data_IF_191198475020
#
_entry.id   IF_191198475020
#
_cell.length_a   1.000
_cell.length_b   1.000
_cell.length_c   1.000
_cell.angle_alpha   90.00
_cell.angle_beta   90.00
_cell.angle_gamma   90.00
#
_symmetry.space_group_name_H-M   'P 1'
#
loop_
_entity.id
_entity.type
_entity.pdbx_description
1 polymer ?
#
# COMPACT_ATOMS: atom_id res chain seq x y z
N UNK A 1 39.95 -23.30 25.57
CA UNK A 1 38.06 -23.04 26.17
C UNK A 1 38.32 -22.17 24.33
N UNK A 2 36.88 -22.51 23.57
CA UNK A 2 36.61 -21.35 22.56
C UNK A 2 35.71 -20.45 22.94
N UNK A 3 35.72 -19.45 22.97
CA UNK A 3 34.71 -18.28 22.96
C UNK A 3 34.09 -18.13 21.84
N UNK A 4 32.68 -18.52 22.42
CA UNK A 4 31.56 -18.20 21.11
C UNK A 4 31.64 -16.93 21.66
N UNK A 5 31.38 -15.91 20.99
CA UNK A 5 30.90 -14.81 21.00
C UNK A 5 29.94 -14.81 20.26
N UNK A 6 28.35 -15.05 21.45
CA UNK A 6 27.29 -14.75 20.67
C UNK A 6 27.02 -13.00 20.33
N UNK A 7 27.20 -12.91 18.79
CA UNK A 7 26.70 -11.75 18.27
C UNK A 7 25.12 -11.48 19.34
N UNK A 8 25.47 -10.36 20.22
CA UNK A 8 24.31 -9.79 20.57
C UNK A 8 23.60 -8.45 19.40
N UNK A 9 22.43 -9.33 18.82
CA UNK A 9 22.04 -8.29 17.76
C UNK A 9 21.34 -7.28 18.92
N UNK A 10 22.09 -5.99 18.33
CA UNK A 10 21.84 -4.66 18.67
C UNK A 10 20.79 -4.28 18.34
N UNK A 11 19.64 -4.28 18.65
CA UNK A 11 18.44 -3.64 18.31
C UNK A 11 18.37 -2.30 18.53
N UNK A 12 18.71 -1.65 16.88
CA UNK A 12 19.36 -0.34 16.86
C UNK A 12 17.96 0.54 16.42
N UNK A 13 17.48 0.79 17.56
CA UNK A 13 16.05 1.46 17.35
C UNK A 13 15.90 2.92 16.13
N UNK A 14 17.13 3.36 16.15
CA UNK A 14 17.43 4.37 15.01
C UNK A 14 18.73 4.17 13.94
N UNK A 15 18.49 4.32 12.72
CA UNK A 15 19.47 3.94 11.99
C UNK A 15 19.91 4.84 10.81
N UNK A 16 21.00 5.27 10.11
CA UNK A 16 21.07 6.02 8.77
C UNK A 16 21.00 5.28 7.53
N UNK A 17 19.90 5.49 7.08
CA UNK A 17 19.88 4.01 5.52
C UNK A 17 20.98 4.57 4.79
N UNK A 18 22.08 3.97 4.19
CA UNK A 18 22.54 4.68 3.25
C UNK A 18 22.54 4.89 1.92
N UNK A 19 22.62 5.78 0.84
CA UNK A 19 21.89 6.18 -0.05
C UNK A 19 22.43 5.51 -1.44
N UNK A 20 23.88 4.76 -0.82
CA UNK A 20 24.48 3.84 -2.29
C UNK A 20 24.57 2.99 -2.22
N UNK A 21 23.84 2.13 -1.22
CA UNK A 21 24.17 0.74 -0.90
C UNK A 21 22.62 0.15 -0.29
N UNK A 22 21.88 1.36 0.35
CA UNK A 22 20.54 0.66 1.26
C UNK A 22 20.82 0.08 2.61
N UNK A 23 22.50 -0.17 3.15
CA UNK A 23 22.84 -0.32 4.30
C UNK A 23 22.32 0.47 5.54
N UNK A 24 21.74 0.00 6.57
CA UNK A 24 21.26 0.46 7.73
C UNK A 24 22.74 0.62 8.81
N UNK A 25 23.01 1.69 8.84
CA UNK A 25 24.23 2.42 9.47
C UNK A 25 23.99 2.35 10.98
N UNK A 26 25.09 2.78 11.82
CA UNK A 26 24.71 3.72 13.21
C UNK A 26 24.45 4.68 13.05
N UNK A 27 23.69 5.37 13.63
CA UNK A 27 23.42 7.06 13.50
C UNK A 27 25.18 7.70 13.90
N UNK A 28 25.55 7.32 14.59
CA UNK A 28 26.89 7.83 15.33
C UNK A 28 27.91 7.93 13.76
N UNK A 29 27.68 6.67 12.82
CA UNK A 29 28.92 6.82 11.96
C UNK A 29 28.75 7.99 10.75
N UNK A 30 29.73 8.13 10.66
CA UNK A 30 29.96 9.18 9.16
C UNK A 30 30.80 8.67 8.06
N UNK A 31 30.77 7.09 8.10
CA UNK A 31 31.07 6.52 6.85
C UNK A 31 29.90 5.27 6.70
N UNK A 32 29.46 4.70 5.44
CA UNK A 32 28.94 3.57 5.55
C UNK A 32 29.72 2.16 6.08
N UNK A 33 29.59 1.52 6.83
CA UNK A 33 30.23 0.09 6.78
C UNK A 33 30.49 -0.93 6.13
N UNK A 34 29.32 -1.01 5.34
CA UNK A 34 29.63 -1.49 3.94
C UNK A 34 30.12 -0.63 2.60
N UNK A 35 30.21 0.27 1.80
CA UNK A 35 30.59 0.79 0.98
C UNK A 35 31.34 2.11 1.12
N UNK A 36 31.09 2.59 2.06
CA UNK A 36 32.88 3.35 2.71
C UNK A 36 31.81 4.86 2.26
N UNK A 37 30.70 5.00 1.51
CA UNK A 37 30.05 6.50 1.38
C UNK A 37 29.81 7.23 2.20
N UNK A 38 29.90 8.35 2.84
CA UNK A 38 29.89 9.51 3.70
C UNK A 38 28.45 9.33 3.97
N UNK A 39 28.43 9.17 5.18
CA UNK A 39 27.12 9.26 6.13
C UNK A 39 26.82 11.10 6.84
N UNK A 40 27.82 11.94 6.73
CA UNK A 40 27.33 12.40 7.84
C UNK A 40 26.48 13.41 7.82
N UNK A 41 25.79 13.41 6.68
CA UNK A 41 24.56 14.32 6.02
C UNK A 41 23.21 13.59 5.76
N UNK A 42 23.40 12.38 5.94
CA UNK A 42 22.40 11.69 6.14
C UNK A 42 21.41 11.34 7.24
N UNK A 43 20.16 11.50 7.21
CA UNK A 43 19.32 11.95 8.26
C UNK A 43 19.05 10.57 9.34
N UNK A 44 19.15 11.00 10.43
CA UNK A 44 18.71 9.63 11.08
C UNK A 44 17.40 9.04 10.92
N UNK A 45 16.83 8.03 10.79
CA UNK A 45 15.13 7.23 10.49
C UNK A 45 15.22 6.28 11.92
N UNK A 46 13.86 5.55 12.19
CA UNK A 46 13.41 4.70 12.50
C UNK A 46 13.00 4.08 11.32
N UNK A 47 12.50 2.50 12.09
CA UNK A 47 11.50 1.57 11.17
C UNK A 47 10.21 2.37 10.64
N UNK A 48 9.47 3.13 11.85
CA UNK A 48 8.47 3.94 11.38
C UNK A 48 8.65 4.93 10.28
N UNK A 49 9.87 5.81 10.25
CA UNK A 49 10.23 6.94 9.99
C UNK A 49 10.62 6.48 7.90
N UNK A 50 11.20 4.94 8.33
CA UNK A 50 11.98 4.35 7.02
C UNK A 50 10.46 3.95 6.02
N UNK A 51 9.34 3.40 6.40
CA UNK A 51 7.97 3.19 6.20
C UNK A 51 7.69 4.14 5.45
N UNK A 52 7.62 5.21 6.12
CA UNK A 52 6.91 6.80 5.25
C UNK A 52 7.72 7.39 4.27
N UNK A 53 9.40 6.98 4.35
CA UNK A 53 10.21 7.26 3.43
C UNK A 53 10.29 6.55 1.96
N UNK A 54 9.97 5.12 1.91
CA UNK A 54 10.21 4.15 1.14
C UNK A 54 8.84 3.72 0.06
N UNK A 55 7.80 4.69 0.62
CA UNK A 55 6.48 5.25 -0.41
C UNK A 55 7.51 5.66 -1.45
N UNK A 56 8.26 5.45 -2.89
CA UNK A 56 8.49 6.08 -4.01
C UNK A 56 7.71 7.20 -3.87
N UNK A 57 8.63 8.33 -4.06
CA UNK A 57 8.41 9.67 -4.58
C UNK A 57 7.78 9.04 -6.21
N UNK A 58 6.56 8.76 -6.47
CA UNK A 58 6.36 7.66 -7.47
C UNK A 58 7.10 8.97 -9.11
N UNK A 59 8.31 8.49 -9.63
CA UNK A 59 8.73 9.01 -10.63
C UNK A 59 7.69 8.81 -11.89
N UNK A 60 7.55 10.35 -11.99
CA UNK A 60 5.82 9.93 -13.06
C UNK A 60 6.48 9.28 -14.58
N UNK A 61 6.05 8.39 -14.58
CA UNK A 61 6.43 7.51 -15.53
C UNK A 61 6.29 8.45 -17.11
N UNK A 62 7.63 8.93 -17.96
CA UNK A 62 7.36 9.64 -18.72
C UNK A 62 7.27 8.59 -20.27
N UNK A 63 5.77 8.90 -20.90
CA UNK A 63 5.17 8.45 -22.47
C UNK A 63 5.66 9.60 -23.45
N UNK A 64 5.65 9.30 -24.78
CA UNK A 64 5.68 10.03 -25.96
C UNK A 64 4.02 9.76 -26.54
N UNK A 65 2.91 10.27 -26.86
CA UNK A 65 1.86 9.99 -27.72
C UNK A 65 2.26 10.21 -28.81
N UNK A 66 1.99 9.12 -29.50
CA UNK A 66 1.98 9.18 -31.06
C UNK A 66 0.42 9.72 -32.06
N UNK A 67 0.18 10.37 -32.43
CA UNK A 67 -0.67 11.06 -33.83
C UNK A 67 -1.75 10.51 -33.28
N UNK A 68 -1.52 8.94 -33.97
CA UNK A 68 -2.35 7.79 -33.92
C UNK A 68 -2.91 8.02 -32.46
N UNK A 69 -2.92 7.83 -31.25
CA UNK A 69 -2.80 7.93 -30.22
C UNK A 69 -2.11 6.44 -29.33
N UNK A 70 -1.12 5.77 -29.66
CA UNK A 70 -0.59 4.94 -28.74
C UNK A 70 0.66 6.01 -28.09
N UNK A 71 0.43 5.16 -26.85
CA UNK A 71 1.93 5.43 -25.76
C UNK A 71 2.62 4.51 -25.88
N UNK A 72 3.97 5.10 -25.96
CA UNK A 72 5.66 4.71 -25.97
C UNK A 72 6.27 5.06 -25.48
N UNK A 73 7.06 4.04 -25.16
CA UNK A 73 8.48 4.71 -24.34
C UNK A 73 9.30 6.24 -24.37
N UNK A 74 9.66 6.63 -23.54
CA UNK A 74 10.18 8.48 -23.72
C UNK A 74 11.56 7.49 -24.80
N UNK A 75 12.10 6.67 -24.91
CA UNK A 75 13.52 6.67 -25.56
C UNK A 75 13.09 5.83 -27.45
N UNK A 76 11.82 6.22 -27.27
CA UNK A 76 11.28 5.41 -28.41
C UNK A 76 11.36 6.32 -29.90
N UNK A 77 11.45 5.80 -30.95
CA UNK A 77 12.38 6.38 -32.13
C UNK A 77 11.40 6.39 -32.86
N UNK A 78 10.19 5.06 -33.44
CA UNK A 78 9.02 4.51 -33.77
C UNK A 78 7.83 4.51 -32.73
N UNK A 79 6.65 4.65 -33.25
CA UNK A 79 5.41 4.47 -32.80
C UNK A 79 5.43 2.54 -32.97
N UNK A 80 5.22 2.33 -31.44
CA UNK A 80 4.93 0.76 -31.87
C UNK A 80 3.33 0.04 -32.24
N UNK A 81 2.34 1.15 -32.41
CA UNK A 81 1.11 0.89 -33.02
C UNK A 81 1.45 1.16 -34.62
N UNK A 82 1.89 2.16 -35.24
CA UNK A 82 1.87 2.43 -36.59
C UNK A 82 3.15 2.86 -37.26
N UNK A 83 3.76 2.11 -36.61
CA UNK A 83 5.41 2.30 -37.44
C UNK A 83 5.88 3.95 -37.48
N UNK A 84 5.13 5.23 -37.21
CA UNK A 84 5.52 6.19 -37.48
C UNK A 84 6.86 6.57 -36.85
N UNK A 85 7.83 7.89 -37.74
CA UNK A 85 8.56 8.14 -36.84
C UNK A 85 8.55 9.37 -35.73
N UNK A 86 8.58 9.25 -34.40
CA UNK A 86 8.59 9.63 -33.58
C UNK A 86 9.77 10.15 -32.48
N UNK A 87 10.65 10.16 -33.29
CA UNK A 87 11.68 10.65 -32.46
C UNK A 87 11.71 12.47 -32.09
N UNK A 88 11.12 13.35 -32.74
CA UNK A 88 11.29 14.38 -32.32
C UNK A 88 9.19 15.21 -31.47
N UNK A 89 8.93 13.69 -31.24
CA UNK A 89 7.60 13.97 -30.02
C UNK A 89 8.41 14.27 -28.69
N UNK A 90 8.43 15.18 -27.71
CA UNK A 90 8.69 15.00 -26.62
C UNK A 90 8.32 13.95 -25.66
N UNK A 91 8.53 13.28 -24.46
CA UNK A 91 8.11 13.06 -23.71
C UNK A 91 7.20 13.94 -22.67
N UNK A 92 6.41 13.25 -22.08
CA UNK A 92 5.30 13.97 -21.59
C UNK A 92 5.29 12.88 -20.17
N UNK A 93 4.55 13.62 -19.10
CA UNK A 93 4.11 12.83 -17.98
C UNK A 93 2.53 11.95 -18.36
N UNK A 94 3.06 10.79 -18.21
CA UNK A 94 2.09 10.03 -18.29
C UNK A 94 0.68 10.65 -17.51
N UNK A 95 -0.45 11.11 -18.08
CA UNK A 95 -1.46 11.66 -17.60
C UNK A 95 -1.61 10.84 -16.49
N UNK A 96 -1.92 11.33 -14.59
CA UNK A 96 -2.78 10.32 -14.12
C UNK A 96 -3.88 9.46 -14.62
N UNK A 97 -3.98 8.92 -14.74
CA UNK A 97 -5.34 7.50 -15.57
C UNK A 97 -6.34 8.75 -14.47
N UNK A 98 -7.40 8.59 -15.01
CA UNK A 98 -8.66 9.19 -14.08
C UNK A 98 -9.16 8.15 -13.64
N UNK A 99 -8.69 7.62 -12.53
CA UNK A 99 -8.50 6.53 -11.39
C UNK A 99 -9.18 6.85 -10.44
N UNK A 100 -10.48 5.93 -10.40
CA UNK A 100 -11.28 6.37 -9.27
C UNK A 100 -11.02 6.38 -8.19
N UNK A 101 -11.45 7.29 -7.47
CA UNK A 101 -10.53 7.15 -6.08
C UNK A 101 -11.64 7.17 -4.79
N UNK A 102 -11.31 5.94 -4.09
CA UNK A 102 -12.14 5.44 -2.53
C UNK A 102 -11.91 5.95 -1.60
N UNK A 103 -12.65 5.97 -0.86
CA UNK A 103 -12.97 5.98 0.63
C UNK A 103 -13.76 4.97 0.95
N UNK A 104 -13.56 4.50 2.27
CA UNK A 104 -13.87 3.39 3.22
C UNK A 104 -14.97 4.29 4.86
N UNK A 105 -15.97 4.07 4.53
CA UNK A 105 -16.73 4.99 5.43
C UNK A 105 -17.27 3.89 6.18
N UNK A 106 -17.10 4.15 7.37
CA UNK A 106 -17.70 3.65 8.66
C UNK A 106 -19.28 4.09 8.76
N UNK A 107 -20.43 3.12 8.71
CA UNK A 107 -21.91 2.87 8.60
C UNK A 107 -22.29 4.35 9.16
N UNK A 108 -21.66 4.44 10.48
CA UNK A 108 -22.19 5.53 11.47
C UNK A 108 -21.85 6.88 11.05
N UNK A 109 -20.67 6.39 10.71
CA UNK A 109 -19.89 7.78 9.68
C UNK A 109 -18.93 8.68 10.72
N UNK A 110 -18.96 7.52 11.99
CA UNK A 110 -17.63 8.08 12.47
C UNK A 110 -16.33 7.88 12.00
N UNK A 111 -16.52 7.40 11.37
CA UNK A 111 -14.82 6.86 10.61
C UNK A 111 -14.93 7.04 8.99
N UNK A 112 -13.56 7.63 8.04
CA UNK A 112 -13.56 7.71 6.87
C UNK A 112 -12.16 6.98 6.60
N UNK A 113 -11.63 6.80 5.81
CA UNK A 113 -10.37 5.88 5.48
C UNK A 113 -10.24 6.66 3.66
N UNK A 114 -9.47 7.29 3.21
CA UNK A 114 -8.59 7.58 2.44
C UNK A 114 -7.88 6.28 1.50
N UNK A 115 -8.67 5.69 0.66
CA UNK A 115 -7.72 4.60 0.42
C UNK A 115 -6.47 5.12 -0.72
N UNK A 116 -5.29 4.83 -0.80
CA UNK A 116 -4.15 5.66 -1.66
C UNK A 116 -4.12 4.54 -2.73
N UNK A 117 -4.23 5.34 -3.88
CA UNK A 117 -3.99 4.67 -5.25
C UNK A 117 -2.65 3.60 -5.48
N UNK A 118 -2.84 3.08 -6.20
CA UNK A 118 -1.95 1.74 -6.91
C UNK A 118 -1.12 1.20 -5.79
N UNK A 119 -1.81 1.00 -4.41
CA UNK A 119 -1.21 0.63 -3.45
C UNK A 119 -1.73 -0.50 -2.84
N UNK A 120 -1.16 -1.56 -2.11
CA UNK A 120 -1.94 -2.29 -1.01
C UNK A 120 -1.51 -1.84 0.72
N UNK A 121 -2.82 -2.29 1.14
CA UNK A 121 -2.61 -1.86 2.39
C UNK A 121 -3.68 -3.31 2.84
N UNK A 122 -3.68 -3.44 4.52
CA UNK A 122 -4.28 -4.33 5.09
C UNK A 122 -5.09 -3.56 6.32
N UNK A 123 -6.22 -3.65 6.31
CA UNK A 123 -7.04 -4.05 7.72
C UNK A 123 -7.13 -4.57 8.76
N UNK A 124 -6.90 -4.27 10.00
CA UNK A 124 -7.49 -4.75 11.18
C UNK A 124 -7.02 -4.39 12.28
N UNK A 125 -6.58 -4.54 13.64
CA UNK A 125 -6.54 -4.27 14.92
C UNK A 125 -5.22 -3.94 15.32
N UNK A 126 -4.61 -4.34 14.39
CA UNK A 126 -2.92 -4.24 14.57
C UNK A 126 -2.61 -3.03 13.30
N UNK A 127 -3.06 -3.08 11.83
CA UNK A 127 -2.80 -2.27 10.97
C UNK A 127 -3.85 -1.28 10.84
N UNK A 128 -4.38 -0.50 9.50
CA UNK A 128 -5.19 0.21 8.88
C UNK A 128 -6.21 0.33 9.48
N UNK A 129 -6.86 1.23 10.29
CA UNK A 129 -7.97 1.10 11.00
C UNK A 129 -7.84 0.70 12.58
N UNK A 130 -6.72 0.19 13.19
CA UNK A 130 -6.17 0.16 14.66
C UNK A 130 -7.05 0.91 15.74
N UNK A 131 -7.29 2.30 15.52
CA UNK A 131 -7.20 3.18 16.37
C UNK A 131 -8.83 3.18 17.02
N UNK A 132 -9.32 2.96 15.56
CA UNK A 132 -10.95 2.53 15.55
C UNK A 132 -11.47 1.15 15.73
N UNK A 133 -10.99 0.29 15.94
CA UNK A 133 -11.29 -0.93 15.85
C UNK A 133 -10.93 -1.65 16.88
N UNK A 134 -9.83 -1.35 17.74
CA UNK A 134 -9.03 -1.92 18.88
C UNK A 134 -9.58 -2.84 19.22
N UNK A 135 -11.02 -2.35 20.00
CA UNK A 135 -12.22 -2.72 20.96
C UNK A 135 -12.70 -3.85 19.89
N UNK A 136 -12.87 -4.50 18.61
CA UNK A 136 -13.71 -4.88 18.04
C UNK A 136 -12.92 -6.53 18.10
N UNK A 137 -13.07 -7.38 19.06
CA UNK A 137 -12.60 -8.37 19.05
C UNK A 137 -12.82 -9.43 18.28
N UNK A 138 -14.12 -9.18 17.14
CA UNK A 138 -14.11 -10.04 15.91
C UNK A 138 -13.88 -10.28 14.64
N UNK A 139 -12.66 -9.08 14.85
CA UNK A 139 -11.63 -8.16 13.60
C UNK A 139 -10.41 -8.82 14.50
N UNK A 140 -9.55 -9.25 13.05
CA UNK A 140 -8.38 -9.85 12.96
C UNK A 140 -7.23 -8.67 13.44
N UNK A 141 -6.39 -8.91 13.71
CA UNK A 141 -4.57 -7.83 13.90
C UNK A 141 -4.19 -7.48 12.61
N UNK A 142 -4.40 -8.58 11.56
CA UNK A 142 -4.51 -8.39 9.67
C UNK A 142 -5.56 -9.31 9.20
N UNK A 143 -6.71 -8.39 9.18
CA UNK A 143 -8.19 -8.87 8.61
C UNK A 143 -8.33 -9.18 7.56
N UNK A 144 -8.28 -8.42 6.61
CA UNK A 144 -8.67 -8.13 5.31
C UNK A 144 -7.47 -7.42 4.51
N UNK A 145 -7.20 -7.77 3.27
CA UNK A 145 -5.92 -6.95 2.31
C UNK A 145 -6.70 -5.84 1.29
N UNK A 146 -6.55 -4.93 1.20
CA UNK A 146 -7.16 -4.12 0.05
C UNK A 146 -5.97 -4.01 -0.99
N UNK A 147 -6.13 -4.00 -2.25
CA UNK A 147 -5.04 -3.63 -3.83
C UNK A 147 -6.26 -2.67 -4.18
N UNK A 148 -5.71 -1.33 -4.27
CA UNK A 148 -5.68 -0.52 -5.59
C UNK A 148 -4.75 -0.71 -6.56
N UNK A 149 -5.85 -0.63 -7.96
CA UNK A 149 -4.54 -0.82 -8.88
C UNK A 149 -5.76 -0.43 -10.52
N UNK A 150 -5.09 0.38 -10.77
CA UNK A 150 -5.64 0.77 -12.11
C UNK A 150 -7.10 0.92 -12.19
N UNK A 151 -8.05 1.84 -10.90
CA UNK A 151 -8.59 2.42 -10.75
C UNK A 151 -9.68 1.39 -10.12
N UNK A 152 -9.57 0.37 -9.83
CA UNK A 152 -9.87 -0.82 -9.40
C UNK A 152 -9.87 -1.56 -8.02
N UNK A 153 -10.58 -1.49 -6.78
CA UNK A 153 -10.36 -1.69 -5.84
C UNK A 153 -10.82 -3.43 -5.72
N UNK A 154 -9.76 -4.06 -4.81
CA UNK A 154 -9.69 -5.85 -4.88
C UNK A 154 -10.04 -5.97 -3.08
N UNK A 155 -10.70 -6.75 -2.47
CA UNK A 155 -10.73 -6.93 -1.01
C UNK A 155 -9.93 -8.60 -1.27
N UNK A 156 -9.13 -9.08 -0.63
CA UNK A 156 -8.80 -10.42 0.28
C UNK A 156 -9.19 -10.66 1.68
N UNK A 157 -9.94 -11.87 1.98
CA UNK A 157 -9.67 -11.78 3.50
C UNK A 157 -8.45 -12.45 3.92
N UNK A 158 -7.93 -12.38 4.57
CA UNK A 158 -6.84 -12.72 5.81
C UNK A 158 -6.82 -13.06 6.92
N UNK A 159 -8.09 -13.37 8.00
CA UNK A 159 -8.80 -14.05 8.70
C UNK A 159 -8.99 -15.43 8.76
N UNK A 160 -8.72 -16.13 9.68
CA UNK A 160 -9.18 -17.37 9.40
C UNK A 160 -9.93 -18.02 10.72
N UNK A 161 -10.43 -16.98 11.64
CA UNK A 161 -11.01 -16.77 12.81
C UNK A 161 -12.45 -16.55 11.90
N UNK A 162 -12.92 -15.11 12.00
CA UNK A 162 -13.90 -14.94 11.62
C UNK A 162 -13.70 -13.87 10.11
N UNK A 163 -14.53 -14.24 9.21
CA UNK A 163 -14.31 -13.96 7.66
C UNK A 163 -14.28 -12.73 7.36
N UNK A 164 -13.86 -12.18 6.56
CA UNK A 164 -14.44 -10.98 5.50
C UNK A 164 -15.85 -11.04 4.92
N UNK A 165 -17.08 -10.24 4.95
CA UNK A 165 -18.15 -10.39 4.15
C UNK A 165 -18.09 -9.06 3.11
N UNK A 166 -18.84 -8.91 1.54
CA UNK A 166 -18.98 -8.18 0.79
C UNK A 166 -20.66 -8.11 0.78
N UNK A 167 -21.50 -7.62 0.84
CA UNK A 167 -22.92 -7.28 0.97
C UNK A 167 -23.49 -8.52 1.42
N UNK A 168 -23.15 -8.60 2.68
CA UNK A 168 -23.47 -10.09 4.04
C UNK A 168 -23.23 -11.27 3.07
N UNK A 169 -22.56 -11.45 1.63
CA UNK A 169 -21.85 -12.55 1.40
C UNK A 169 -20.44 -12.83 1.80
N UNK A 170 -20.09 -13.92 2.50
CA UNK A 170 -19.03 -14.42 2.45
C UNK A 170 -17.97 -14.32 1.81
N UNK A 171 -16.69 -13.68 1.16
CA UNK A 171 -15.59 -14.21 0.19
C UNK A 171 -14.72 -15.15 0.58
N UNK A 172 -14.12 -15.36 -0.46
CA UNK A 172 -12.86 -16.69 -0.69
C UNK A 172 -11.58 -15.51 -0.23
N UNK A 173 -10.73 -16.95 0.25
CA UNK A 173 -9.37 -16.36 0.90
C UNK A 173 -8.42 -16.60 -0.12
N UNK A 174 -9.03 -17.82 -1.07
CA UNK A 174 -7.68 -17.62 -2.64
C UNK A 174 -7.88 -16.94 -3.63
N UNK A 175 -9.01 -15.72 -3.51
CA UNK A 175 -9.25 -15.09 -4.95
C UNK A 175 -9.95 -13.85 -4.35
N UNK A 176 -9.12 -12.71 -4.66
CA UNK A 176 -9.68 -11.21 -4.63
C UNK A 176 -10.92 -11.08 -4.90
N UNK A 177 -11.50 -10.24 -4.21
CA UNK A 177 -13.42 -9.97 -4.43
C UNK A 177 -13.00 -8.32 -5.01
N UNK A 178 -13.41 -8.22 -6.39
CA UNK A 178 -13.47 -6.66 -6.75
C UNK A 178 -14.52 -6.00 -6.09
N UNK A 179 -14.84 -5.02 -5.22
CA UNK A 179 -15.42 -3.77 -4.69
C UNK A 179 -16.02 -2.76 -5.68
N UNK A 180 -16.71 -2.27 -5.95
CA UNK A 180 -17.74 -1.51 -6.17
C UNK A 180 -18.32 -0.33 -5.11
N UNK A 181 -18.22 1.11 -5.66
CA UNK A 181 -18.91 1.60 -4.75
C UNK A 181 -20.25 1.23 -4.64
N UNK A 182 -20.29 1.94 -2.95
CA UNK A 182 -21.54 1.41 -2.33
C UNK A 182 -21.39 -0.39 -1.95
N UNK A 183 -20.61 -0.87 -1.85
CA UNK A 183 -20.54 -2.15 -1.74
C UNK A 183 -19.95 -1.89 -0.12
N UNK A 184 -20.97 -3.01 0.65
CA UNK A 184 -20.86 -3.04 2.50
C UNK A 184 -20.18 -3.76 2.63
N UNK A 185 -18.44 -3.56 3.09
CA UNK A 185 -17.65 -4.60 3.88
C UNK A 185 -17.97 -4.80 5.38
N UNK A 186 -18.07 -6.64 5.71
CA UNK A 186 -17.85 -6.66 7.08
C UNK A 186 -16.77 -7.22 7.57
N UNK A 187 -16.14 -6.83 8.09
CA UNK A 187 -14.72 -7.40 9.17
C UNK A 187 -15.21 -8.49 10.09
N UNK A 188 -15.27 -9.43 10.03
CA UNK A 188 -15.06 -10.20 11.30
C UNK A 188 -16.73 -10.69 11.66
N UNK A 189 -17.60 -10.33 10.73
CA UNK A 189 -19.10 -10.42 11.47
C UNK A 189 -20.01 -10.26 9.88
N UNK A 190 -20.78 -10.48 9.91
CA UNK A 190 -21.78 -10.70 8.57
C UNK A 190 -23.27 -9.67 9.35
N UNK A 191 -24.54 -9.62 8.69
CA UNK A 191 -25.49 -9.26 9.85
C UNK A 191 -26.59 -10.47 9.63
N UNK A 192 -26.90 -11.19 10.77
CA UNK A 192 -27.83 -11.95 11.12
C UNK A 192 -29.40 -11.25 11.61
N UNK A 193 -30.38 -11.70 10.89
CA UNK A 193 -31.64 -11.29 11.62
C UNK A 193 -31.89 -9.80 11.55
N UNK A 194 -31.08 -8.88 10.37
CA UNK A 194 -31.14 -7.70 10.28
C UNK A 194 -30.38 -6.77 10.94
N UNK A 195 -29.46 -7.06 11.85
CA UNK A 195 -28.32 -7.09 12.82
C UNK A 195 -27.27 -7.50 12.13
N UNK A 196 -26.35 -5.87 12.60
CA UNK A 196 -25.16 -6.54 12.80
C UNK A 196 -24.59 -6.48 14.34
N UNK A 197 -23.56 -7.05 13.83
CA UNK A 197 -22.81 -8.11 15.17
C UNK A 197 -21.99 -7.07 15.74
N UNK A 198 -22.03 -6.52 17.20
CA UNK A 198 -21.17 -5.34 17.84
C UNK A 198 -19.93 -5.47 17.62
N UNK A 199 -19.48 -6.79 17.84
CA UNK A 199 -17.59 -6.78 17.53
C UNK A 199 -17.22 -6.68 16.31
N UNK A 200 -18.14 -6.82 15.66
CA UNK A 200 -17.31 -7.14 14.11
C UNK A 200 -17.45 -5.31 13.75
N UNK A 201 -16.93 -4.59 12.43
CA UNK A 201 -17.16 -3.97 11.70
C UNK A 201 -18.32 -3.28 10.83
N UNK A 202 -18.16 -2.64 10.30
CA UNK A 202 -18.69 -2.70 9.07
C UNK A 202 -18.88 -0.88 7.99
N UNK A 203 -18.33 -1.25 6.84
CA UNK A 203 -17.63 -0.05 6.15
C UNK A 203 -18.10 0.03 4.92
N UNK A 204 -18.56 0.93 4.37
CA UNK A 204 -19.28 1.40 2.91
C UNK A 204 -18.08 2.04 2.31
N UNK A 205 -17.80 1.45 0.87
CA UNK A 205 -17.32 1.77 0.06
C UNK A 205 -17.95 3.00 -0.74
N UNK A 206 -17.05 3.99 -0.90
CA UNK A 206 -17.44 5.27 -1.77
C UNK A 206 -16.51 5.10 -2.75
N UNK A 207 -16.78 5.67 -4.21
CA UNK A 207 -16.43 6.75 -4.83
C UNK A 207 -15.77 8.25 -4.75
N UNK A 208 -15.07 9.04 -5.11
CA UNK A 208 -14.23 10.34 -4.93
C UNK A 208 -14.33 10.92 -6.09
#
# INVERSE_FOLDING_TARGET
>A
KKITIQRKIIFMEKYKVCPNCGEHNNPIFIECTNCGTDLMSVKVVDETTENIIYKPMTETEMIKICECGAENPPAARKCSACNEDISDILPTPKAECCCKKYVLCEISGAYTYDIPQNAEIILGRENILKEYISDKSYVSRSHAKILSEDGNLYITNLSGTNFTYVNNEKISNDTPTLLKSNDEIGLGGCVINSNRQDLAVYLVVREK
#
